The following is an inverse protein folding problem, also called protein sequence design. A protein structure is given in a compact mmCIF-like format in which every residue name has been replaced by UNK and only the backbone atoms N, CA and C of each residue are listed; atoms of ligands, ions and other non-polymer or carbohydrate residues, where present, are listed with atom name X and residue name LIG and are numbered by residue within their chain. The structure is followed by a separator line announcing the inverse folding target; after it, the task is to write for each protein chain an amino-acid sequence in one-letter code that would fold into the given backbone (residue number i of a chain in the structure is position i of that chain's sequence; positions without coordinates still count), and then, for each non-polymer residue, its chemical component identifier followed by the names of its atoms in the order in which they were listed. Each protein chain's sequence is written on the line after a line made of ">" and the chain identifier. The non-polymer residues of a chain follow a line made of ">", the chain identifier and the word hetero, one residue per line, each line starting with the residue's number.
data_IF_546794739168
#
_entry.id   IF_546794739168
#
_cell.length_a   1.000
_cell.length_b   1.000
_cell.length_c   1.000
_cell.angle_alpha   90.00
_cell.angle_beta   90.00
_cell.angle_gamma   90.00
#
_symmetry.space_group_name_H-M   'P 1'
#
loop_
_entity.id
_entity.type
_entity.pdbx_description
1 polymer ?
#
# COMPACT_ATOMS: atom_id res chain seq x y z
N UNK A 1 -3.09 -19.92 -3.01
CA UNK A 1 -2.16 -20.54 -4.18
C UNK A 1 -0.90 -20.12 -4.70
N UNK A 2 -0.93 -18.53 -4.39
CA UNK A 2 0.80 -17.42 -4.71
C UNK A 2 1.53 -18.53 -3.58
N UNK A 3 1.32 -18.90 -2.39
CA UNK A 3 2.05 -19.82 -1.67
C UNK A 3 2.60 -20.88 -2.11
N UNK A 4 1.79 -21.55 -2.61
CA UNK A 4 2.13 -23.25 -3.32
C UNK A 4 2.99 -22.84 -4.84
N UNK A 5 3.10 -21.87 -5.12
CA UNK A 5 3.88 -21.42 -6.61
C UNK A 5 5.54 -20.99 -5.62
N UNK A 6 5.23 -19.90 -4.45
CA UNK A 6 6.49 -20.17 -4.03
C UNK A 6 7.20 -21.16 -3.38
N UNK A 7 6.52 -22.23 -3.19
CA UNK A 7 7.05 -23.61 -2.68
C UNK A 7 8.07 -24.47 -3.65
N UNK A 8 7.47 -24.36 -5.28
CA UNK A 8 7.67 -24.98 -6.31
C UNK A 8 9.25 -24.14 -7.05
N UNK A 9 8.70 -22.82 -6.90
CA UNK A 9 9.75 -21.98 -8.41
C UNK A 9 10.91 -21.09 -7.10
N UNK A 10 10.47 -21.37 -5.32
CA UNK A 10 11.28 -20.18 -4.94
C UNK A 10 10.88 -18.87 -4.97
N UNK A 11 10.71 -18.54 -3.59
CA UNK A 11 10.21 -17.09 -3.04
C UNK A 11 10.88 -16.29 -3.97
N UNK A 12 12.45 -15.94 -3.84
CA UNK A 12 13.51 -14.82 -5.08
C UNK A 12 12.96 -15.16 -6.57
N UNK A 13 12.80 -15.93 -6.94
CA UNK A 13 12.36 -15.89 -8.68
C UNK A 13 10.76 -15.42 -8.78
N UNK A 14 10.30 -16.16 -7.67
CA UNK A 14 8.67 -15.31 -8.12
C UNK A 14 8.70 -14.08 -7.56
N UNK A 15 9.28 -13.14 -6.49
CA UNK A 15 9.30 -12.05 -6.10
C UNK A 15 10.10 -11.10 -6.97
N UNK A 16 10.61 -11.65 -7.69
CA UNK A 16 11.39 -11.24 -8.79
C UNK A 16 10.44 -10.97 -10.02
N UNK A 17 10.13 -12.20 -10.03
CA UNK A 17 8.88 -12.26 -11.79
C UNK A 17 7.89 -11.31 -11.69
N UNK A 18 7.06 -11.45 -10.28
CA UNK A 18 5.60 -10.73 -10.08
C UNK A 18 6.07 -9.09 -10.09
N UNK A 19 7.41 -8.80 -9.71
CA UNK A 19 7.98 -7.23 -9.83
C UNK A 19 8.10 -6.50 -11.48
N UNK A 20 8.70 -7.80 -11.82
CA UNK A 20 8.69 -7.36 -13.27
C UNK A 20 8.06 -7.32 -14.52
N UNK A 21 6.66 -8.53 -14.24
CA UNK A 21 6.14 -8.57 -15.09
C UNK A 21 5.08 -7.19 -14.38
N UNK A 22 5.00 -6.93 -13.29
CA UNK A 22 4.34 -5.70 -12.84
C UNK A 22 4.51 -4.42 -13.46
N UNK A 23 6.05 -4.27 -13.59
CA UNK A 23 6.47 -2.68 -14.07
C UNK A 23 6.60 -2.86 -15.49
N UNK A 24 6.09 -3.92 -16.38
CA UNK A 24 6.02 -4.20 -17.27
C UNK A 24 4.74 -4.00 -17.93
N UNK A 25 3.56 -4.33 -16.89
CA UNK A 25 2.05 -3.88 -17.02
C UNK A 25 1.76 -2.47 -16.95
N UNK A 26 2.65 -2.08 -15.42
CA UNK A 26 2.72 -0.46 -15.38
C UNK A 26 3.45 0.53 -16.60
N UNK A 27 4.08 0.11 -17.44
CA UNK A 27 4.28 0.64 -18.36
C UNK A 27 3.42 1.31 -19.74
N UNK A 28 2.38 0.12 -19.53
CA UNK A 28 1.05 -0.04 -20.21
C UNK A 28 0.04 0.99 -20.38
N UNK A 29 0.46 0.98 -19.19
CA UNK A 29 -0.99 2.10 -17.77
C UNK A 29 -1.10 3.45 -18.97
N UNK A 30 0.15 4.15 -19.21
CA UNK A 30 0.00 5.52 -19.82
C UNK A 30 -0.85 5.19 -20.95
N UNK A 31 -0.51 4.16 -21.99
CA UNK A 31 -1.40 4.22 -23.54
C UNK A 31 -2.87 3.26 -23.05
N UNK A 32 -3.06 3.02 -22.51
CA UNK A 32 -4.42 2.01 -21.74
C UNK A 32 -5.43 3.08 -21.47
N UNK A 33 -4.46 4.27 -20.89
CA UNK A 33 -5.06 5.59 -20.53
C UNK A 33 -5.90 6.88 -20.94
N UNK A 34 -5.54 6.32 -22.72
CA UNK A 34 -5.48 7.20 -23.47
C UNK A 34 -6.43 6.49 -24.68
N UNK A 35 -6.30 5.07 -24.19
CA UNK A 35 -7.50 4.16 -24.94
C UNK A 35 -9.37 4.03 -24.75
N UNK A 36 -9.08 4.25 -23.51
CA UNK A 36 -10.28 4.39 -22.37
C UNK A 36 -10.61 3.63 -21.33
N UNK A 37 -11.22 4.11 -20.27
CA UNK A 37 -11.40 3.51 -18.70
C UNK A 37 -11.79 2.32 -18.75
N UNK A 38 -12.18 1.90 -19.45
CA UNK A 38 -12.65 0.03 -19.50
C UNK A 38 -11.09 -0.68 -19.29
N UNK A 39 -10.02 -0.23 -20.93
CA UNK A 39 -8.89 -1.02 -20.84
C UNK A 39 -7.83 -0.32 -19.71
N UNK A 40 -8.03 0.74 -18.78
CA UNK A 40 -7.25 0.72 -17.77
C UNK A 40 -8.16 0.03 -16.44
N UNK A 41 -9.30 -0.65 -16.21
CA UNK A 41 -9.82 -1.32 -15.24
C UNK A 41 -9.42 -2.79 -15.55
N UNK A 42 -9.29 -3.18 -16.41
CA UNK A 42 -8.48 -4.48 -17.18
C UNK A 42 -7.21 -4.95 -16.76
N UNK A 43 -6.45 -3.57 -16.83
CA UNK A 43 -4.76 -3.86 -16.79
C UNK A 43 -5.02 -3.45 -15.00
N UNK A 44 -5.29 -2.87 -14.49
CA UNK A 44 -5.52 -2.95 -12.80
C UNK A 44 -6.28 -3.97 -12.22
N UNK A 45 -6.92 -4.61 -12.69
CA UNK A 45 -7.03 -6.09 -12.25
C UNK A 45 -5.79 -7.09 -12.17
N UNK A 46 -5.63 -7.16 -13.46
CA UNK A 46 -4.31 -7.41 -13.49
C UNK A 46 -2.90 -7.68 -13.04
N UNK A 47 -2.70 -6.30 -12.87
CA UNK A 47 -1.48 -5.54 -11.79
C UNK A 47 -2.05 -6.38 -10.20
N UNK A 48 -3.48 -6.24 -9.79
CA UNK A 48 -3.73 -6.63 -8.63
C UNK A 48 -3.22 -8.03 -8.55
N UNK A 49 -3.40 -8.83 -9.41
CA UNK A 49 -3.35 -10.30 -9.63
C UNK A 49 -2.44 -10.65 -9.38
N UNK A 50 -1.44 -10.02 -10.27
CA UNK A 50 -0.06 -9.99 -9.94
C UNK A 50 0.92 -9.84 -9.43
N UNK A 51 0.70 -8.48 -8.11
CA UNK A 51 0.73 -8.36 -7.07
C UNK A 51 0.67 -8.79 -6.04
N UNK A 52 -0.56 -9.67 -5.97
CA UNK A 52 -0.48 -10.75 -4.36
C UNK A 52 0.42 -11.47 -4.53
N UNK A 53 0.98 -11.98 -5.46
CA UNK A 53 1.93 -12.80 -5.10
C UNK A 53 3.31 -12.16 -4.74
N UNK A 54 3.43 -11.36 -4.88
CA UNK A 54 4.74 -10.33 -4.39
C UNK A 54 4.53 -10.69 -2.33
N UNK A 55 3.64 -10.01 -1.83
CA UNK A 55 3.60 -9.81 -0.57
C UNK A 55 3.64 -11.20 0.59
N UNK A 56 3.02 -12.37 0.07
CA UNK A 56 3.80 -13.64 0.21
C UNK A 56 5.38 -14.45 0.38
N UNK A 57 5.63 -13.95 -1.01
CA UNK A 57 6.97 -14.20 -1.02
C UNK A 57 7.61 -13.18 -0.41
N UNK A 58 7.77 -11.96 -0.59
CA UNK A 58 8.29 -10.66 0.38
C UNK A 58 8.20 -11.56 1.99
N UNK A 59 7.33 -11.83 2.41
CA UNK A 59 7.31 -12.40 3.78
C UNK A 59 8.27 -13.18 4.04
N UNK A 60 8.13 -14.60 3.12
CA UNK A 60 9.04 -15.89 3.19
C UNK A 60 10.92 -15.46 2.89
N UNK A 61 10.67 -14.51 2.32
CA UNK A 61 12.12 -14.02 1.76
C UNK A 61 12.73 -13.17 3.44
N UNK A 62 11.61 -12.36 3.72
CA UNK A 62 11.75 -11.62 5.19
C UNK A 62 12.18 -12.26 6.24
N UNK A 63 11.33 -13.20 5.89
CA UNK A 63 11.28 -14.39 7.23
C UNK A 63 12.87 -15.09 7.16
N UNK A 64 13.52 -15.32 6.04
CA UNK A 64 15.13 -16.11 5.95
C UNK A 64 16.27 -14.94 6.09
N UNK A 65 15.89 -13.40 5.83
CA UNK A 65 16.71 -13.04 6.07
C UNK A 65 16.44 -11.55 7.55
N UNK A 66 15.71 -11.88 8.31
CA UNK A 66 15.46 -11.09 9.47
C UNK A 66 16.17 -11.34 10.14
N UNK A 67 16.73 -10.18 10.86
CA UNK A 67 18.00 -10.09 11.96
C UNK A 67 17.51 -10.79 12.90
N UNK A 68 18.38 -11.39 13.97
CA UNK A 68 18.13 -12.04 15.25
C UNK A 68 17.12 -11.42 15.84
N UNK A 69 16.14 -12.29 16.99
CA UNK A 69 14.84 -11.61 17.44
C UNK A 69 15.11 -10.09 18.44
N UNK A 70 16.05 -9.53 18.92
CA UNK A 70 16.66 -8.41 19.69
C UNK A 70 16.78 -7.47 18.57
N UNK A 71 17.07 -7.47 17.79
CA UNK A 71 17.07 -6.23 16.64
C UNK A 71 15.98 -5.84 16.13
N UNK A 72 14.92 -7.26 16.04
CA UNK A 72 13.25 -6.70 15.81
C UNK A 72 13.30 -5.89 16.84
N UNK A 73 13.07 -5.89 17.98
CA UNK A 73 12.48 -5.76 19.40
C UNK A 73 13.15 -4.72 19.46
N UNK A 74 14.22 -4.29 19.45
CA UNK A 74 14.82 -3.00 19.16
C UNK A 74 14.66 -1.94 18.30
N UNK A 75 14.07 -2.25 17.09
CA UNK A 75 13.73 -1.73 16.24
C UNK A 75 12.37 -0.84 16.04
N UNK A 76 11.38 -1.80 16.51
CA UNK A 76 9.83 -2.00 17.24
C UNK A 76 9.91 -0.47 18.17
N UNK A 77 11.03 -0.79 19.21
CA UNK A 77 10.87 0.13 20.34
C UNK A 77 11.10 1.16 19.80
N UNK A 78 12.22 1.39 18.99
CA UNK A 78 12.55 2.87 18.56
C UNK A 78 12.09 3.84 17.31
N UNK A 79 11.44 2.66 16.66
CA UNK A 79 10.00 2.94 16.16
C UNK A 79 8.56 3.61 16.76
N UNK A 80 8.41 2.85 17.75
CA UNK A 80 7.21 3.41 19.08
C UNK A 80 7.90 4.33 19.49
N UNK A 81 8.82 4.79 20.17
CA UNK A 81 9.08 5.89 20.52
C UNK A 81 9.13 7.04 19.83
N UNK A 82 9.89 7.17 18.17
CA UNK A 82 9.68 7.76 17.11
C UNK A 82 8.21 7.98 16.81
N UNK A 83 6.94 7.01 16.40
CA UNK A 83 6.50 7.61 15.56
C UNK A 83 5.04 7.77 16.64
N UNK A 84 5.01 8.77 16.75
CA UNK A 84 3.55 9.52 17.57
C UNK A 84 2.34 9.45 16.50
N UNK A 85 1.35 9.15 17.08
CA UNK A 85 -0.12 8.66 16.20
C UNK A 85 -0.89 10.18 16.28
N UNK A 86 -0.47 11.22 16.59
CA UNK A 86 -1.22 12.35 16.77
C UNK A 86 -0.05 13.57 17.28
N UNK A 87 -0.07 14.76 16.36
CA UNK A 87 1.14 15.64 16.46
C UNK A 87 1.14 16.26 17.67
N UNK A 88 -0.15 16.21 18.67
CA UNK A 88 0.00 16.71 19.90
C UNK A 88 0.90 16.22 21.25
N UNK A 89 0.46 14.30 20.85
CA UNK A 89 1.53 13.24 21.47
C UNK A 89 2.96 13.13 21.47
N UNK A 90 3.17 14.05 19.78
CA UNK A 90 4.97 14.02 19.78
C UNK A 90 5.94 14.56 20.48
N UNK A 91 7.15 14.12 21.07
CA UNK A 91 8.04 14.44 21.69
C UNK A 91 8.96 15.64 21.02
N UNK A 92 8.85 15.34 19.68
CA UNK A 92 10.07 16.30 18.83
C UNK A 92 9.47 17.25 18.33
N UNK A 93 7.97 17.46 17.88
CA UNK A 93 7.70 18.96 17.02
C UNK A 93 7.04 20.23 17.63
N UNK A 94 7.52 20.75 17.19
CA UNK A 94 7.14 22.04 17.56
C UNK A 94 5.45 22.81 18.25
N UNK A 95 5.42 23.26 19.08
CA UNK A 95 4.12 23.28 19.55
C UNK A 95 3.26 24.38 18.59
N UNK A 96 4.14 25.22 17.82
CA UNK A 96 3.47 25.74 16.37
C UNK A 96 2.94 25.09 15.28
N UNK A 97 3.92 24.09 14.80
CA UNK A 97 3.86 23.31 13.72
C UNK A 97 2.73 22.58 14.11
N UNK A 98 2.59 21.88 15.68
CA UNK A 98 1.49 21.15 16.33
C UNK A 98 0.13 21.58 15.82
N UNK A 99 -0.17 22.79 16.14
CA UNK A 99 -1.35 23.58 15.83
C UNK A 99 -1.37 24.11 14.73
N UNK A 100 -0.64 24.25 13.77
CA UNK A 100 -0.76 24.28 12.32
C UNK A 100 -1.46 23.03 11.70
N UNK A 101 -0.64 21.88 11.88
CA UNK A 101 -1.37 20.80 11.54
C UNK A 101 -2.73 20.32 12.14
N UNK A 102 -2.86 20.60 13.17
CA UNK A 102 -4.58 20.58 13.72
C UNK A 102 -4.99 21.51 13.49
N UNK A 103 -5.15 22.79 13.32
CA UNK A 103 -5.95 23.84 12.14
C UNK A 103 -6.47 23.38 10.97
N UNK A 104 -5.58 22.94 10.17
CA UNK A 104 -5.70 22.65 8.97
C UNK A 104 -6.26 20.94 8.81
N UNK A 105 -6.11 20.21 9.66
CA UNK A 105 -6.73 18.65 9.87
C UNK A 105 -8.37 19.46 10.25
N UNK A 106 -8.77 19.66 11.03
CA UNK A 106 -10.13 20.58 11.42
C UNK A 106 -10.58 21.58 10.12
N UNK A 107 -9.96 21.82 9.56
CA UNK A 107 -10.54 22.86 8.77
C UNK A 107 -10.77 21.68 7.35
N UNK A 108 -10.24 20.78 7.20
CA UNK A 108 -10.55 19.52 6.25
C UNK A 108 -11.77 18.92 6.74
N UNK A 109 -11.95 18.89 7.57
CA UNK A 109 -13.13 17.65 8.27
C UNK A 109 -14.12 18.40 8.60
N UNK A 110 -14.15 19.94 8.26
CA UNK A 110 -14.94 20.48 8.60
C UNK A 110 -16.01 21.10 7.56
N UNK A 111 -15.12 20.97 6.24
CA UNK A 111 -15.56 20.52 5.12
C UNK A 111 -16.57 19.27 4.32
N UNK A 112 -15.98 18.74 5.10
CA UNK A 112 -16.49 17.33 5.07
C UNK A 112 -17.67 17.25 5.72
N UNK A 113 -18.82 17.62 4.89
CA UNK A 113 -20.23 17.52 5.37
C UNK A 113 -20.77 16.07 5.63
N UNK A 114 -20.73 15.52 4.80
CA UNK A 114 -21.24 13.95 4.77
C UNK A 114 -19.99 13.15 3.70
N UNK A 115 -20.11 12.58 4.15
CA UNK A 115 -19.06 11.20 2.95
C UNK A 115 -19.89 10.76 2.38
N UNK A 116 -20.05 10.37 0.99
CA UNK A 116 -20.70 10.22 0.03
C UNK A 116 -20.57 7.98 -0.51
N UNK A 117 -20.67 7.46 0.53
CA UNK A 117 -21.35 6.71 0.79
C UNK A 117 -21.31 5.66 -0.48
N UNK A 118 -22.77 6.49 -1.02
CA UNK A 118 -23.33 5.42 -1.87
C UNK A 118 -22.73 5.92 -3.43
N UNK A 119 -22.11 7.40 -3.97
CA UNK A 119 -21.26 7.78 -4.45
C UNK A 119 -19.97 6.72 -4.97
N UNK A 120 -19.60 6.79 -3.71
CA UNK A 120 -18.11 5.61 -3.80
C UNK A 120 -18.17 4.19 -4.07
N UNK A 121 -19.21 3.70 -3.53
CA UNK A 121 -19.78 1.68 -3.51
C UNK A 121 -20.30 2.28 -5.08
N UNK A 122 -20.97 3.15 -5.60
CA UNK A 122 -21.23 2.64 -6.96
C UNK A 122 -20.08 3.74 -7.94
N UNK A 123 -18.96 3.67 -7.52
CA UNK A 123 -18.03 4.10 -8.49
C UNK A 123 -17.18 2.65 -9.11
N UNK A 124 -16.53 2.78 -10.43
CA UNK A 124 -15.43 1.45 -11.09
C UNK A 124 -14.64 1.32 -10.79
N UNK A 125 -13.95 2.83 -10.19
CA UNK A 125 -12.61 2.55 -9.64
C UNK A 125 -12.56 1.63 -7.93
N UNK A 126 -13.58 2.24 -7.65
CA UNK A 126 -13.73 1.28 -6.14
C UNK A 126 -14.29 0.01 -6.66
N UNK A 127 -15.01 -1.01 -7.21
CA UNK A 127 -14.95 -1.93 -7.80
C UNK A 127 -13.87 -2.56 -8.22
N UNK A 128 -12.73 -1.72 -8.94
CA UNK A 128 -11.56 -2.26 -9.54
C UNK A 128 -10.37 -2.27 -8.34
N UNK A 129 -10.52 -2.04 -7.41
CA UNK A 129 -9.54 -2.18 -6.18
C UNK A 129 -10.55 -3.21 -5.02
N UNK A 130 -11.97 -3.67 -5.07
CA UNK A 130 -12.31 -4.42 -4.00
C UNK A 130 -12.21 -5.78 -4.50
N UNK A 131 -12.07 -6.01 -5.67
CA UNK A 131 -12.41 -7.22 -6.48
C UNK A 131 -10.91 -7.30 -7.16
N UNK A 132 -9.44 -7.04 -6.58
CA UNK A 132 -8.01 -7.64 -6.39
C UNK A 132 -7.69 -8.14 -4.98
#
# INVERSE_FOLDING_TARGET
>A
PAGFLATIYGGRILFGGSIGLCAFLTLFTPLCAQAGSEALIFLRLLEGLVSTCAYPALHDIWSKWAPKRLFCLVWTAIRFYFTAELPSTHETISEEEAKYIEENRDQAISQIDTIPWKDIFTSLPVWAIIAV
#
